data_IF_651578663313
#
_entry.id   IF_651578663313
#
_cell.length_a   1.000
_cell.length_b   1.000
_cell.length_c   1.000
_cell.angle_alpha   90.00
_cell.angle_beta   90.00
_cell.angle_gamma   90.00
#
_symmetry.space_group_name_H-M   'P 1'
#
loop_
_entity.id
_entity.type
_entity.pdbx_description
1 polymer ?
#
# COMPACT_ATOMS: atom_id res chain seq x y z
N UNK A 1 -9.11 6.39 34.71
CA UNK A 1 -9.61 6.22 33.44
C UNK A 1 -8.93 4.99 32.79
N UNK A 2 -9.25 3.98 32.72
CA UNK A 2 -8.62 2.86 32.41
C UNK A 2 -8.21 2.11 30.82
N UNK A 3 -6.69 1.81 30.61
CA UNK A 3 -6.38 1.60 29.30
C UNK A 3 -7.12 0.40 28.80
N UNK A 4 -7.38 0.19 27.93
CA UNK A 4 -8.00 -1.13 27.36
C UNK A 4 -6.82 -1.82 26.80
N UNK A 5 -6.65 -3.45 26.57
CA UNK A 5 -5.18 -3.48 26.43
C UNK A 5 -5.53 -5.20 26.26
N UNK A 6 -4.63 -6.15 26.18
CA UNK A 6 -4.86 -7.93 25.58
C UNK A 6 -5.47 -8.98 26.85
N UNK A 7 -6.18 -9.54 26.58
CA UNK A 7 -6.85 -9.87 27.76
C UNK A 7 -8.06 -9.18 28.42
N UNK A 8 -8.35 -8.09 28.51
CA UNK A 8 -9.53 -7.26 28.98
C UNK A 8 -10.43 -7.91 28.44
N UNK A 9 -12.02 -7.54 29.07
CA UNK A 9 -13.39 -7.94 28.78
C UNK A 9 -14.46 -7.58 29.42
N UNK A 10 -15.28 -7.45 28.92
CA UNK A 10 -16.67 -6.98 29.20
C UNK A 10 -16.78 -5.68 28.52
N UNK A 11 -17.86 -5.03 28.77
CA UNK A 11 -18.96 -3.90 28.16
C UNK A 11 -18.08 -2.77 27.03
N UNK A 12 -17.31 -2.09 28.20
CA UNK A 12 -15.93 -1.75 27.60
C UNK A 12 -15.08 -1.93 26.33
N UNK A 13 -15.00 -3.45 26.51
CA UNK A 13 -13.98 -3.83 25.32
C UNK A 13 -15.37 -4.12 24.17
N UNK A 14 -16.65 -4.03 24.23
CA UNK A 14 -17.45 -4.27 22.97
C UNK A 14 -17.61 -3.32 22.54
N UNK A 15 -17.88 -2.20 22.94
CA UNK A 15 -18.28 -0.63 22.83
C UNK A 15 -16.65 -0.16 21.89
N UNK A 16 -15.86 -0.81 22.36
CA UNK A 16 -14.32 -0.55 21.83
C UNK A 16 -14.31 -1.22 20.15
N UNK A 17 -14.84 -2.17 20.23
CA UNK A 17 -14.84 -3.55 19.30
C UNK A 17 -15.84 -3.41 17.91
N UNK A 18 -16.83 -2.59 18.43
CA UNK A 18 -17.74 -1.89 17.70
C UNK A 18 -17.66 -0.71 17.15
N UNK A 19 -16.70 -0.18 17.89
CA UNK A 19 -15.78 1.47 17.36
C UNK A 19 -14.72 0.87 16.13
N UNK A 20 -14.24 0.17 16.91
CA UNK A 20 -13.26 -0.53 15.68
C UNK A 20 -13.75 -1.15 14.33
N UNK A 21 -14.81 -1.67 14.32
CA UNK A 21 -15.67 -2.13 13.38
C UNK A 21 -16.15 -0.85 12.02
N UNK A 22 -16.83 -0.53 12.73
CA UNK A 22 -17.30 1.22 12.55
C UNK A 22 -16.44 2.03 11.92
N UNK A 23 -15.15 1.97 12.00
CA UNK A 23 -13.36 2.76 11.60
C UNK A 23 -13.17 1.59 10.74
N UNK A 24 -13.75 0.40 10.00
CA UNK A 24 -13.40 -0.62 9.31
C UNK A 24 -12.44 -1.02 9.22
N UNK A 25 -11.93 -1.39 10.83
CA UNK A 25 -10.49 -1.95 11.32
C UNK A 25 -10.77 -3.40 11.58
N UNK A 26 -11.68 -3.70 11.65
CA UNK A 26 -12.44 -5.26 12.44
C UNK A 26 -13.65 -5.60 12.33
N UNK A 27 -13.77 -7.09 11.38
CA UNK A 27 -14.84 -7.50 10.98
C UNK A 27 -15.77 -7.22 12.14
N UNK A 28 -17.35 -7.37 11.73
CA UNK A 28 -18.53 -7.42 12.49
C UNK A 28 -18.89 -8.57 13.26
N UNK A 29 -18.16 -9.42 12.59
CA UNK A 29 -18.82 -10.90 13.37
C UNK A 29 -17.37 -11.07 13.92
N UNK A 30 -16.34 -10.63 14.31
CA UNK A 30 -14.90 -10.83 15.08
C UNK A 30 -14.99 -9.63 16.47
N UNK A 31 -16.22 -9.08 16.23
CA UNK A 31 -16.23 -7.87 17.33
C UNK A 31 -17.26 -8.76 18.82
N UNK A 32 -16.82 -8.42 19.62
CA UNK A 32 -17.15 -9.19 20.92
C UNK A 32 -16.46 -9.04 21.90
N UNK A 33 -16.66 -9.29 23.48
CA UNK A 33 -16.69 -8.35 24.70
C UNK A 33 -15.10 -8.71 25.26
N UNK A 34 -14.11 -9.15 24.23
CA UNK A 34 -12.94 -9.95 24.49
C UNK A 34 -12.11 -9.04 23.95
N UNK A 35 -10.93 -8.37 24.72
CA UNK A 35 -9.82 -7.87 24.10
C UNK A 35 -8.70 -8.79 23.14
N UNK A 36 -8.92 -9.38 22.12
CA UNK A 36 -8.18 -10.71 22.10
C UNK A 36 -7.43 -10.39 21.06
N UNK A 37 -6.45 -11.21 20.14
CA UNK A 37 -5.42 -11.09 19.12
C UNK A 37 -5.82 -10.51 17.83
N UNK A 38 -7.09 -10.48 17.48
CA UNK A 38 -8.22 -10.03 16.21
C UNK A 38 -7.52 -8.74 16.31
N UNK A 39 -8.59 -8.10 17.80
CA UNK A 39 -8.79 -6.69 18.03
C UNK A 39 -7.71 -6.04 18.43
N UNK A 40 -6.49 -6.67 19.32
CA UNK A 40 -5.39 -6.38 19.33
C UNK A 40 -4.51 -5.88 18.45
N UNK A 41 -4.76 -6.58 16.75
CA UNK A 41 -4.34 -6.12 15.51
C UNK A 41 -4.30 -5.28 14.86
N UNK A 42 -6.08 -5.22 14.72
CA UNK A 42 -7.14 -4.16 14.52
C UNK A 42 -6.24 -2.49 15.11
N UNK A 43 -6.54 -3.03 16.56
CA UNK A 43 -5.89 -1.64 17.09
C UNK A 43 -4.50 -0.75 16.60
N UNK A 44 -3.65 -1.72 16.43
CA UNK A 44 -2.29 -1.43 16.42
C UNK A 44 -2.63 -1.00 14.69
N UNK A 45 -3.41 -1.78 13.62
CA UNK A 45 -3.20 -1.40 12.22
C UNK A 45 -3.89 0.28 12.31
N UNK A 46 -5.08 0.56 12.73
CA UNK A 46 -5.40 1.86 13.42
C UNK A 46 -4.22 2.92 14.08
N UNK A 47 -3.46 2.31 15.15
CA UNK A 47 -2.47 3.73 15.18
C UNK A 47 -2.01 3.64 14.15
N UNK A 48 -1.54 3.24 13.36
CA UNK A 48 -0.28 3.29 12.01
C UNK A 48 -1.10 3.98 11.98
N UNK A 49 -2.19 4.34 11.61
CA UNK A 49 -2.51 5.35 10.40
C UNK A 49 -3.31 6.44 10.58
N UNK A 50 -3.45 6.72 11.97
CA UNK A 50 -4.26 7.80 12.70
C UNK A 50 -3.34 9.08 13.82
N UNK A 51 -3.65 9.90 14.10
CA UNK A 51 -2.60 11.12 14.89
C UNK A 51 -3.65 10.88 15.99
N UNK A 52 -2.59 11.39 16.99
CA UNK A 52 -3.12 11.84 18.34
C UNK A 52 -4.14 13.15 18.19
N UNK A 53 -4.78 13.82 19.13
CA UNK A 53 -5.21 15.12 19.27
C UNK A 53 -4.18 16.29 19.35
N UNK A 54 -3.14 16.42 18.67
CA UNK A 54 -1.97 17.36 19.11
C UNK A 54 -1.28 17.09 17.63
N UNK A 55 -1.92 15.88 16.19
CA UNK A 55 -1.51 15.58 14.86
C UNK A 55 -0.43 15.33 14.80
N UNK A 56 0.23 14.25 16.23
CA UNK A 56 1.47 13.26 16.03
C UNK A 56 1.22 11.71 16.06
N UNK A 57 1.53 11.57 15.56
CA UNK A 57 1.61 10.01 15.15
C UNK A 57 1.04 9.01 16.66
N UNK A 58 0.47 8.48 16.48
CA UNK A 58 -0.02 7.17 17.69
C UNK A 58 1.37 5.97 17.65
N UNK A 59 1.63 5.50 18.80
CA UNK A 59 2.39 4.48 19.16
C UNK A 59 1.37 3.25 19.11
N UNK A 60 2.25 1.89 17.70
CA UNK A 60 1.84 1.35 17.73
C UNK A 60 1.71 0.18 18.47
N UNK A 61 1.13 -0.14 20.03
CA UNK A 61 1.29 -1.08 21.02
C UNK A 61 0.35 -2.01 20.95
N UNK A 62 -0.90 -1.61 20.24
CA UNK A 62 -2.27 -2.32 20.78
C UNK A 62 -3.30 -1.73 21.84
N UNK A 63 -2.45 -0.87 22.53
CA UNK A 63 -3.12 -0.81 23.81
C UNK A 63 -4.17 0.54 23.23
N UNK A 64 -5.15 0.62 23.49
CA UNK A 64 -5.88 1.88 23.39
C UNK A 64 -6.04 2.55 25.09
N UNK A 65 -5.24 3.69 25.09
CA UNK A 65 -5.08 5.03 26.05
C UNK A 65 -5.85 5.99 25.14
N UNK A 66 -5.96 6.79 26.35
CA UNK A 66 -6.88 7.79 25.92
C UNK A 66 -6.68 9.16 24.59
N UNK A 67 -5.21 8.75 24.13
CA UNK A 67 -5.09 9.18 22.71
C UNK A 67 -5.53 8.64 21.75
N UNK A 68 -5.25 6.99 21.94
CA UNK A 68 -5.86 6.14 21.04
C UNK A 68 -7.07 6.25 21.03
N UNK A 69 -7.95 6.47 21.93
CA UNK A 69 -9.02 6.60 22.07
C UNK A 69 -10.21 7.48 21.83
N UNK A 70 -9.45 8.83 21.47
CA UNK A 70 -9.67 10.25 20.96
C UNK A 70 -9.63 9.96 19.88
N UNK A 71 -8.30 9.41 19.12
CA UNK A 71 -8.62 9.80 17.90
C UNK A 71 -9.41 8.60 17.58
N UNK A 72 -9.98 7.32 17.85
CA UNK A 72 -10.97 6.83 17.61
C UNK A 72 -12.44 6.85 17.58
N UNK A 73 -12.80 8.27 18.18
CA UNK A 73 -14.15 9.00 18.97
C UNK A 73 -14.28 10.26 18.02
N UNK A 74 -12.91 10.46 17.23
CA UNK A 74 -13.24 11.88 16.61
C UNK A 74 -12.59 11.55 15.32
N UNK A 75 -14.16 12.09 14.00
CA UNK A 75 -13.02 11.86 13.04
C UNK A 75 -12.52 12.54 12.82
N UNK A 76 -10.82 12.71 11.55
CA UNK A 76 -10.27 12.68 11.28
C UNK A 76 -10.22 14.38 11.22
N UNK A 77 -9.74 15.55 11.91
CA UNK A 77 -10.00 17.02 11.44
C UNK A 77 -9.81 16.96 9.72
N UNK A 78 -11.38 17.70 9.09
CA UNK A 78 -11.30 17.65 7.64
C UNK A 78 -10.21 19.02 7.35
N UNK A 79 -9.82 19.55 8.03
CA UNK A 79 -8.59 20.59 8.02
C UNK A 79 -6.97 19.96 8.28
N UNK A 80 -6.98 18.59 8.84
CA UNK A 80 -6.17 17.48 8.36
C UNK A 80 -6.58 16.70 7.10
N UNK A 81 -7.67 16.66 6.33
CA UNK A 81 -7.29 15.78 5.46
C UNK A 81 -6.01 15.98 4.84
N UNK A 82 -5.42 14.25 5.17
CA UNK A 82 -4.73 13.95 4.14
C UNK A 82 -5.09 14.31 2.83
N UNK A 83 -4.56 15.24 2.21
CA UNK A 83 -5.73 15.65 0.68
C UNK A 83 -5.19 13.96 0.32
N UNK A 84 -6.87 13.88 -0.02
CA UNK A 84 -7.41 12.73 -0.92
C UNK A 84 -6.35 13.02 -2.26
N UNK A 85 -5.28 11.83 -2.33
CA UNK A 85 -4.07 12.55 -3.18
C UNK A 85 -4.53 12.68 -4.52
N UNK A 86 -4.40 14.29 -4.78
CA UNK A 86 -5.31 14.82 -5.86
C UNK A 86 -3.83 14.08 -6.88
N UNK A 87 -4.61 13.46 -7.47
CA UNK A 87 -4.06 13.33 -8.80
C UNK A 87 -2.71 14.13 -9.16
N UNK A 88 -1.83 14.68 -8.76
CA UNK A 88 -0.92 15.38 -9.25
C UNK A 88 0.16 15.23 -9.86
N UNK A 89 0.55 15.86 -10.92
CA UNK A 89 1.67 15.69 -11.51
C UNK A 89 2.66 14.88 -10.73
N UNK A 90 3.38 13.78 -10.99
CA UNK A 90 4.47 13.55 -10.33
C UNK A 90 5.93 14.96 -11.02
N UNK A 91 6.56 15.54 -9.77
CA UNK A 91 6.93 16.10 -9.78
C UNK A 91 8.34 15.59 -10.69
N UNK A 92 9.24 16.45 -11.37
CA UNK A 92 10.19 16.61 -12.34
C UNK A 92 10.96 15.34 -11.75
N UNK A 93 11.78 14.51 -12.77
CA UNK A 93 12.63 13.82 -12.41
C UNK A 93 12.41 12.29 -13.03
N UNK A 94 13.26 11.09 -12.90
CA UNK A 94 12.78 9.63 -13.06
C UNK A 94 13.59 9.96 -14.60
N UNK A 95 13.93 8.93 -15.33
CA UNK A 95 14.29 8.18 -16.61
C UNK A 95 13.07 8.04 -17.13
N UNK A 96 13.29 8.91 -18.45
CA UNK A 96 11.97 8.28 -19.50
C UNK A 96 11.10 7.14 -19.21
N UNK A 97 11.28 6.21 -19.17
CA UNK A 97 11.28 4.89 -19.11
C UNK A 97 10.25 4.74 -18.15
N UNK A 98 11.05 4.79 -16.56
CA UNK A 98 10.02 4.90 -15.52
C UNK A 98 8.95 6.08 -15.27
N UNK A 99 9.20 7.22 -16.13
CA UNK A 99 8.06 8.25 -16.38
C UNK A 99 7.03 7.83 -16.93
N UNK A 100 7.81 7.16 -17.89
CA UNK A 100 5.95 6.20 -18.86
C UNK A 100 5.49 5.80 -18.50
N UNK A 101 6.00 4.63 -17.33
CA UNK A 101 5.70 3.45 -16.69
C UNK A 101 4.18 4.21 -15.86
N UNK A 102 5.25 5.48 -14.77
CA UNK A 102 4.13 5.79 -14.36
C UNK A 102 2.66 6.92 -14.76
N UNK A 103 3.15 7.19 -16.02
CA UNK A 103 2.12 8.01 -16.50
C UNK A 103 1.14 7.36 -17.00
N UNK A 104 1.91 5.87 -17.63
CA UNK A 104 0.64 4.87 -17.73
C UNK A 104 -0.45 4.34 -16.48
N UNK A 105 0.39 4.09 -15.65
CA UNK A 105 -0.39 3.95 -14.01
C UNK A 105 -1.46 5.07 -14.11
N UNK A 106 -0.96 5.83 -13.74
CA UNK A 106 -2.19 7.35 -13.11
C UNK A 106 -2.89 7.59 -14.32
N UNK A 107 -3.05 6.78 -15.31
CA UNK A 107 -4.42 7.27 -16.64
C UNK A 107 -5.18 5.71 -16.08
N UNK A 108 -4.32 4.46 -15.31
CA UNK A 108 -5.47 3.87 -15.50
C UNK A 108 -6.35 3.99 -13.61
N UNK A 109 -5.73 4.95 -12.82
CA UNK A 109 -6.43 5.41 -11.65
C UNK A 109 -7.29 6.56 -12.01
N UNK A 110 -7.17 7.45 -13.17
CA UNK A 110 -7.66 8.47 -14.07
C UNK A 110 -9.55 7.35 -14.02
N UNK A 111 -9.06 6.53 -15.18
CA UNK A 111 -10.20 5.49 -15.77
C UNK A 111 -10.43 4.90 -14.50
N UNK A 112 -10.42 4.76 -13.43
CA UNK A 112 -11.35 4.02 -12.51
C UNK A 112 -10.77 2.30 -12.47
N UNK A 113 -9.55 2.16 -13.03
CA UNK A 113 -9.53 0.52 -12.91
C UNK A 113 -9.48 -0.43 -11.40
N UNK A 114 -10.02 -1.20 -11.71
CA UNK A 114 -10.24 -2.15 -10.61
C UNK A 114 -10.31 -3.63 -11.22
N UNK A 115 -10.61 -4.71 -10.19
CA UNK A 115 -11.24 -6.22 -10.50
C UNK A 115 -12.59 -5.82 -10.43
N UNK A 116 -13.20 -6.52 -11.27
CA UNK A 116 -14.71 -6.23 -11.65
C UNK A 116 -14.91 -8.28 -11.83
N UNK A 117 -16.84 -8.54 -11.33
CA UNK A 117 -16.85 -9.90 -11.50
C UNK A 117 -16.63 -10.51 -10.00
N UNK A 118 -15.23 -10.75 -9.78
CA UNK A 118 -14.59 -11.95 -9.23
C UNK A 118 -13.13 -11.04 -8.67
N UNK A 119 -13.16 -11.43 -7.83
CA UNK A 119 -11.22 -11.29 -6.50
C UNK A 119 -10.53 -12.11 -7.79
N UNK A 120 -9.11 -11.19 -7.99
CA UNK A 120 -8.10 -11.42 -8.81
C UNK A 120 -9.04 -11.23 -10.66
N UNK A 121 -10.15 -10.86 -10.78
CA UNK A 121 -10.75 -11.26 -12.01
C UNK A 121 -11.17 -9.64 -13.35
N UNK A 122 -11.20 -10.16 -14.42
CA UNK A 122 -12.18 -8.74 -14.72
C UNK A 122 -11.53 -7.95 -15.87
N UNK A 123 -12.17 -7.45 -16.93
CA UNK A 123 -11.00 -6.95 -18.38
C UNK A 123 -9.93 -6.13 -17.75
N UNK A 124 -10.08 -4.98 -16.64
CA UNK A 124 -8.88 -4.77 -16.15
C UNK A 124 -7.54 -5.81 -15.46
N UNK A 125 -8.00 -6.53 -15.28
CA UNK A 125 -6.84 -7.72 -14.79
C UNK A 125 -6.48 -8.34 -16.11
N UNK A 126 -7.42 -8.66 -17.02
CA UNK A 126 -7.00 -9.72 -18.11
C UNK A 126 -6.50 -8.59 -19.04
N UNK A 127 -6.60 -7.84 -19.11
CA UNK A 127 -5.45 -6.53 -20.05
C UNK A 127 -4.49 -6.56 -19.37
N UNK A 128 -4.32 -6.42 -18.14
CA UNK A 128 -2.51 -6.61 -17.45
C UNK A 128 -1.99 -7.41 -17.34
N UNK A 129 -2.80 -8.75 -18.10
CA UNK A 129 -2.23 -10.20 -18.30
C UNK A 129 -1.73 -10.40 -19.40
N UNK A 130 -2.30 -9.45 -20.30
CA UNK A 130 -1.81 -9.51 -21.92
C UNK A 130 -1.74 -10.51 -22.57
N UNK A 131 -3.02 -11.96 -22.09
CA UNK A 131 -2.99 -13.39 -22.58
C UNK A 131 -1.41 -14.15 -22.39
N UNK A 132 -0.99 -14.08 -20.83
CA UNK A 132 0.09 -14.64 -20.94
C UNK A 132 0.17 -15.46 -18.91
N UNK A 133 -1.35 -14.89 -19.25
CA UNK A 133 -1.89 -15.79 -18.20
C UNK A 133 -3.29 -15.32 -17.67
N UNK A 134 -4.06 -16.68 -17.10
CA UNK A 134 -5.41 -16.60 -17.22
C UNK A 134 -5.80 -15.44 -15.84
N UNK A 135 -7.27 -14.99 -15.41
CA UNK A 135 -8.08 -14.76 -14.53
C UNK A 135 -8.47 -16.19 -13.94
N UNK A 136 -8.73 -16.23 -12.17
CA UNK A 136 -8.20 -15.66 -11.12
C UNK A 136 -6.58 -15.61 -11.12
N UNK A 137 -6.17 -14.63 -11.19
CA UNK A 137 -4.88 -14.42 -10.78
C UNK A 137 -4.25 -12.85 -10.42
N UNK A 138 -3.31 -13.29 -9.23
CA UNK A 138 -2.83 -11.78 -8.13
C UNK A 138 -1.72 -11.08 -9.63
N UNK A 139 -2.50 -9.59 -9.73
CA UNK A 139 -1.88 -8.80 -11.01
C UNK A 139 -0.75 -7.58 -10.75
N UNK A 140 -0.64 -7.39 -9.29
CA UNK A 140 0.37 -6.65 -8.76
C UNK A 140 1.45 -6.43 -9.81
N UNK A 141 2.11 -7.36 -9.94
CA UNK A 141 3.46 -7.30 -11.18
C UNK A 141 2.90 -7.13 -12.64
N UNK A 142 1.85 -8.34 -13.36
CA UNK A 142 1.22 -7.90 -13.74
C UNK A 142 1.35 -6.42 -14.75
N UNK A 143 0.12 -5.48 -14.00
CA UNK A 143 0.64 -4.19 -13.82
C UNK A 143 1.51 -3.80 -14.37
N UNK A 144 2.57 -3.96 -13.47
CA UNK A 144 4.11 -2.81 -13.44
C UNK A 144 4.66 -3.37 -14.60
N UNK A 145 4.40 -4.97 -15.42
CA UNK A 145 4.59 -5.26 -16.79
C UNK A 145 4.36 -4.30 -17.65
N UNK A 146 2.69 -4.46 -17.82
CA UNK A 146 2.13 -3.61 -18.80
C UNK A 146 2.21 -2.48 -18.45
N UNK A 147 2.46 -1.81 -17.39
CA UNK A 147 3.24 -0.18 -17.33
C UNK A 147 4.20 0.20 -17.82
N UNK A 148 5.04 -0.71 -17.48
CA UNK A 148 6.56 -0.45 -18.49
C UNK A 148 6.30 -0.70 -20.01
N UNK A 149 5.34 -1.81 -20.34
CA UNK A 149 4.95 -2.01 -21.93
C UNK A 149 4.68 -0.80 -22.56
N UNK A 150 4.07 0.32 -22.20
CA UNK A 150 3.69 1.58 -22.22
C UNK A 150 4.63 2.20 -23.42
N UNK A 151 5.75 2.14 -23.04
CA UNK A 151 7.32 2.93 -23.37
C UNK A 151 7.48 2.53 -24.85
N UNK A 152 7.71 3.18 -25.96
CA UNK A 152 7.90 2.87 -27.28
C UNK A 152 8.56 2.13 -27.53
N UNK A 153 10.17 2.12 -26.89
CA UNK A 153 11.21 0.69 -26.80
C UNK A 153 10.79 -0.43 -25.60
N UNK A 154 11.10 -1.22 -26.73
CA UNK A 154 10.69 -2.76 -25.68
C UNK A 154 11.11 -2.82 -24.02
N UNK A 155 10.35 -3.19 -23.22
CA UNK A 155 10.36 -2.90 -21.64
C UNK A 155 11.77 -3.65 -21.47
N UNK A 156 12.38 -3.19 -20.09
CA UNK A 156 13.74 -3.24 -19.53
C UNK A 156 13.69 -4.76 -19.48
N UNK A 157 12.50 -5.14 -18.61
CA UNK A 157 12.40 -7.00 -18.40
C UNK A 157 11.42 -7.53 -18.29
N UNK A 158 11.41 -8.79 -19.08
CA UNK A 158 10.27 -9.74 -19.15
C UNK A 158 9.36 -9.85 -18.02
N UNK A 159 8.29 -10.18 -19.34
CA UNK A 159 6.94 -9.97 -17.80
C UNK A 159 6.82 -11.17 -16.83
N UNK A 160 6.46 -10.78 -15.99
CA UNK A 160 6.55 -11.60 -14.63
C UNK A 160 5.36 -11.94 -13.72
N UNK A 161 4.83 -12.57 -12.95
CA UNK A 161 3.69 -12.41 -12.38
C UNK A 161 4.20 -12.62 -10.69
N UNK A 162 5.20 -12.79 -10.40
CA UNK A 162 6.24 -12.79 -9.23
C UNK A 162 6.86 -11.61 -9.00
N UNK A 163 6.41 -10.72 -8.14
CA UNK A 163 7.10 -9.29 -7.48
C UNK A 163 8.43 -9.78 -6.77
N UNK A 164 9.08 -11.00 -6.00
CA UNK A 164 10.03 -11.28 -5.62
C UNK A 164 10.79 -11.58 -7.18
N UNK A 165 10.39 -12.30 -7.99
CA UNK A 165 10.85 -12.43 -9.15
C UNK A 165 11.62 -11.13 -9.99
N UNK A 166 10.69 -10.50 -10.50
CA UNK A 166 10.81 -9.18 -10.74
C UNK A 166 12.30 -8.37 -9.93
N UNK A 167 12.29 -8.71 -8.51
CA UNK A 167 12.93 -7.85 -7.62
C UNK A 167 14.25 -8.65 -7.48
N UNK A 168 14.27 -9.78 -7.95
CA UNK A 168 15.99 -10.56 -8.03
C UNK A 168 16.31 -10.55 -9.33
N UNK A 169 15.33 -10.18 -10.71
CA UNK A 169 15.71 -9.47 -12.01
C UNK A 169 16.74 -8.13 -11.27
N UNK A 170 16.09 -7.11 -10.96
CA UNK A 170 16.48 -5.75 -10.51
C UNK A 170 17.92 -6.48 -9.63
N UNK A 171 17.76 -7.07 -8.80
CA UNK A 171 19.41 -7.21 -7.76
C UNK A 171 20.24 -7.94 -8.79
N UNK A 172 19.73 -8.96 -9.34
CA UNK A 172 21.31 -9.44 -10.60
C UNK A 172 21.98 -9.11 -11.51
N UNK A 173 20.95 -7.67 -11.93
CA UNK A 173 21.33 -6.56 -13.05
C UNK A 173 21.85 -5.01 -11.82
N UNK A 174 22.55 -5.43 -11.30
CA UNK A 174 22.22 -4.16 -10.01
C UNK A 174 21.65 -2.65 -10.45
N UNK A 175 20.66 -3.24 -10.10
CA UNK A 175 19.64 -1.99 -10.62
C UNK A 175 18.25 -1.56 -9.14
N UNK A 176 18.88 -2.38 -7.84
CA UNK A 176 18.02 -1.77 -6.25
C UNK A 176 19.22 -0.72 -6.36
N UNK A 177 18.31 0.31 -5.60
CA UNK A 177 19.05 1.49 -5.19
C UNK A 177 18.75 1.25 -3.41
N UNK A 178 19.59 2.20 -2.71
CA UNK A 178 18.75 2.68 -1.28
C UNK A 178 18.87 3.64 -1.36
N UNK A 179 17.67 4.72 -0.65
CA UNK A 179 17.56 5.95 -1.05
C UNK A 179 18.53 6.63 0.24
N UNK A 180 19.12 7.71 -0.49
CA UNK A 180 19.58 8.66 -0.28
C UNK A 180 19.33 9.95 0.03
N UNK A 181 19.88 11.08 0.54
CA UNK A 181 19.50 12.10 0.00
C UNK A 181 20.35 12.40 -0.91
N UNK A 182 21.50 12.23 -1.32
CA UNK A 182 22.34 11.64 -2.82
C UNK A 182 22.00 11.14 -3.60
N UNK A 183 20.84 10.25 -3.73
CA UNK A 183 20.52 9.60 -4.49
C UNK A 183 18.46 8.81 -4.05
N UNK A 184 17.92 10.53 -4.04
CA UNK A 184 16.84 10.17 -3.73
C UNK A 184 15.70 9.34 -4.58
N UNK A 185 14.50 8.86 -4.09
CA UNK A 185 13.27 7.96 -5.19
C UNK A 185 13.18 9.03 -6.07
N UNK A 186 13.06 8.79 -7.34
CA UNK A 186 12.66 9.31 -8.15
C UNK A 186 10.96 9.11 -8.73
N UNK A 187 9.74 9.53 -9.72
CA UNK A 187 9.07 9.09 -10.00
C UNK A 187 9.23 8.41 -11.35
N UNK A 188 8.35 6.83 -11.15
CA UNK A 188 8.78 5.61 -11.96
C UNK A 188 10.15 4.21 -11.47
N UNK A 189 10.29 4.98 -10.25
CA UNK A 189 11.51 3.66 -9.52
C UNK A 189 10.19 2.61 -9.16
N UNK A 190 10.69 1.52 -8.76
CA UNK A 190 9.66 0.57 -7.85
C UNK A 190 10.22 0.38 -6.79
N UNK A 191 8.94 0.17 -6.05
CA UNK A 191 9.36 -0.56 -4.58
C UNK A 191 9.08 -1.99 -4.49
N UNK A 192 9.22 -2.69 -3.16
CA UNK A 192 8.92 -3.74 -3.32
C UNK A 192 8.65 -4.15 -1.88
N UNK A 193 7.61 -5.27 -1.71
CA UNK A 193 7.46 -5.75 -0.33
C UNK A 193 7.65 -7.11 -0.37
N UNK A 194 7.55 -7.80 1.00
CA UNK A 194 7.00 -9.37 1.22
C UNK A 194 5.87 -9.50 1.79
N UNK A 195 5.33 -10.65 1.54
CA UNK A 195 3.88 -10.77 1.85
C UNK A 195 4.05 -12.25 2.48
N UNK A 196 3.33 -12.53 3.30
CA UNK A 196 2.86 -13.17 4.61
C UNK A 196 4.33 -13.66 5.64
N UNK A 197 5.56 -14.02 4.99
CA UNK A 197 7.11 -13.71 6.32
C UNK A 197 7.53 -13.19 5.30
N UNK A 198 9.29 -13.03 5.85
CA UNK A 198 10.42 -12.19 5.34
C UNK A 198 10.64 -13.20 4.36
N UNK A 199 10.76 -14.72 4.05
CA UNK A 199 11.57 -15.68 3.29
C UNK A 199 10.19 -16.39 2.32
N UNK A 200 9.28 -15.92 2.68
CA UNK A 200 8.27 -16.38 1.51
C UNK A 200 8.46 -15.93 0.17
N UNK A 201 7.80 -16.79 -0.73
CA UNK A 201 8.33 -16.54 -2.11
C UNK A 201 7.11 -15.21 -2.70
N UNK A 202 6.05 -14.64 -1.64
CA UNK A 202 5.07 -14.20 -2.28
C UNK A 202 5.71 -12.43 -1.97
N UNK A 203 5.25 -11.61 -2.54
CA UNK A 203 5.77 -10.20 -2.51
C UNK A 203 4.56 -9.48 -2.89
N UNK A 204 4.98 -8.42 -3.29
CA UNK A 204 4.22 -7.06 -3.92
C UNK A 204 4.93 -5.92 -4.36
N UNK A 205 4.30 -5.05 -5.55
CA UNK A 205 5.20 -4.03 -6.05
C UNK A 205 4.45 -3.14 -6.62
N UNK A 206 5.24 -2.09 -6.18
CA UNK A 206 4.43 -0.56 -6.67
C UNK A 206 5.81 0.12 -7.38
N UNK A 207 4.92 1.48 -8.19
CA UNK A 207 5.62 2.07 -9.15
C UNK A 207 5.58 4.03 -8.17
N UNK A 208 6.49 4.03 -7.60
CA UNK A 208 6.97 5.26 -7.16
C UNK A 208 5.95 6.15 -7.48
N UNK A 209 5.54 7.57 -7.25
CA UNK A 209 5.07 8.17 -7.44
C UNK A 209 5.82 9.64 -7.19
N UNK A 210 6.31 9.85 -6.09
CA UNK A 210 7.07 10.41 -5.45
C UNK A 210 7.42 10.67 -4.02
N UNK A 211 8.30 11.35 -3.23
CA UNK A 211 8.40 11.64 -1.47
C UNK A 211 8.20 13.02 -1.30
N UNK A 212 7.25 13.42 -0.45
CA UNK A 212 7.02 14.75 0.17
C UNK A 212 6.73 14.78 1.95
N UNK A 213 7.74 15.50 1.91
CA UNK A 213 7.87 15.49 3.79
C UNK A 213 7.52 14.07 4.34
N UNK A 214 8.86 13.45 4.21
CA UNK A 214 8.82 11.66 4.98
C UNK A 214 7.95 10.84 4.24
N UNK A 215 6.80 11.49 3.55
CA UNK A 215 5.56 10.39 2.71
C UNK A 215 6.21 9.71 1.76
N UNK A 216 6.27 8.23 1.50
CA UNK A 216 6.34 7.53 -0.12
C UNK A 216 4.99 7.82 -0.80
N UNK A 217 4.77 8.60 -1.65
CA UNK A 217 3.34 7.91 -2.58
C UNK A 217 3.73 6.93 -3.94
N UNK A 218 2.91 6.01 -3.93
CA UNK A 218 3.12 4.87 -4.98
C UNK A 218 1.66 4.84 -5.82
N UNK A 219 1.74 4.47 -7.02
CA UNK A 219 0.66 4.33 -7.81
C UNK A 219 0.38 2.33 -7.88
N UNK A 220 -0.08 1.70 -7.09
CA UNK A 220 -0.56 -0.01 -6.84
C UNK A 220 -1.93 -0.44 -7.58
N UNK A 221 -1.41 -1.35 -8.38
CA UNK A 221 -3.15 -2.71 -8.49
C UNK A 221 -2.56 -3.94 -7.57
N UNK A 222 -4.08 -4.82 -7.22
CA UNK A 222 -4.58 -5.13 -6.61
C UNK A 222 -3.12 -5.58 -5.07
N UNK A 223 -3.90 -4.21 -4.70
CA UNK A 223 -3.67 -3.74 -3.20
C UNK A 223 -5.31 -4.11 -2.46
N UNK A 224 -4.97 -4.44 -1.42
CA UNK A 224 -6.37 -4.44 -0.56
C UNK A 224 -7.84 -5.53 -1.02
N UNK A 225 -8.75 -5.14 -0.76
CA UNK A 225 -9.98 -6.29 -0.92
C UNK A 225 -10.11 -6.06 -2.25
N UNK A 226 -10.86 -7.21 -2.07
CA UNK A 226 -12.10 -7.45 -3.55
C UNK A 226 -13.29 -5.91 -3.20
N UNK A 227 -13.65 -5.02 -4.63
CA UNK A 227 -12.37 -5.37 -5.85
C UNK A 227 -11.51 -4.27 -5.32
N UNK A 228 -10.69 -5.06 -5.90
CA UNK A 228 -8.93 -4.43 -5.49
C UNK A 228 -8.78 -3.04 -6.37
N UNK A 229 -8.71 -2.04 -6.46
CA UNK A 229 -8.48 -1.15 -7.36
C UNK A 229 -6.92 -0.84 -8.02
N UNK A 230 -6.93 0.06 -8.86
CA UNK A 230 -5.08 0.27 -9.56
C UNK A 230 -5.97 2.38 -8.67
N UNK A 231 -5.25 2.45 -7.40
CA UNK A 231 -5.27 3.83 -6.87
C UNK A 231 -3.61 4.02 -6.31
N UNK A 232 -3.55 5.23 -5.67
CA UNK A 232 -2.61 5.95 -5.27
C UNK A 232 -2.34 5.43 -3.69
N UNK A 233 -1.59 5.29 -3.22
CA UNK A 233 -1.65 5.02 -2.10
C UNK A 233 0.12 5.72 -1.14
N UNK A 234 0.04 5.89 0.03
CA UNK A 234 1.06 7.00 0.50
C UNK A 234 1.30 6.24 2.23
N UNK A 235 2.76 6.13 2.33
CA UNK A 235 3.35 5.34 3.07
C UNK A 235 4.29 6.34 4.31
N UNK A 236 4.70 6.09 5.21
CA UNK A 236 5.74 7.06 6.21
C UNK A 236 7.04 6.19 5.98
N UNK A 237 7.50 7.05 5.18
CA UNK A 237 8.93 6.09 4.46
C UNK A 237 9.89 5.49 5.72
N UNK A 238 10.18 6.05 7.11
CA UNK A 238 11.06 6.13 8.06
C UNK A 238 9.86 4.86 8.77
N UNK A 239 8.81 4.27 8.55
CA UNK A 239 7.85 2.90 9.35
C UNK A 239 7.57 2.20 8.09
N UNK A 240 7.95 1.99 6.97
CA UNK A 240 7.68 1.20 6.44
C UNK A 240 8.06 -0.45 6.66
N UNK A 241 6.79 -1.01 6.93
CA UNK A 241 7.00 -2.26 7.31
C UNK A 241 6.92 -3.42 6.18
N UNK A 242 7.44 -4.56 5.93
CA UNK A 242 7.22 -5.39 4.89
C UNK A 242 8.59 -4.98 3.42
N UNK A 243 9.00 -3.94 3.62
CA UNK A 243 9.98 -3.65 2.95
C UNK A 243 11.27 -4.41 2.46
N UNK A 244 11.15 -4.86 1.02
CA UNK A 244 12.36 -5.34 0.27
C UNK A 244 13.20 -4.27 -0.12
N UNK A 245 12.72 -3.11 -0.67
CA UNK A 245 14.24 -2.46 -1.15
C UNK A 245 13.14 -1.70 -2.09
N UNK A 246 14.30 -0.77 -3.06
CA UNK A 246 13.50 -0.13 -4.29
C UNK A 246 14.55 -0.62 -5.43
N UNK A 247 13.98 -0.59 -6.26
CA UNK A 247 14.67 -0.51 -7.76
C UNK A 247 14.78 1.13 -8.75
N UNK A 248 15.50 1.03 -9.56
CA UNK A 248 15.21 1.92 -10.29
C UNK A 248 15.73 1.37 -11.60
N UNK A 249 15.18 1.45 -13.07
CA UNK A 249 15.39 1.20 -14.44
C UNK A 249 16.64 1.96 -14.72
N UNK A 250 18.11 1.99 -14.84
CA UNK A 250 18.99 2.84 -15.88
C UNK A 250 18.35 3.34 -16.88
N UNK A 251 18.97 4.50 -17.15
CA UNK A 251 18.61 4.98 -18.85
C UNK A 251 19.05 4.59 -20.10
#
# INVERSE_FOLDING_TARGET
>A
MSFLSFGNTGPAVSDLAQLVVHRGFLAASDAGPIFDRRLRQAIKDFQAQHLDSRGRPLVVDGIVGPLTLWALTHPDRPDLALPTPCISDPPPGGNGRGRAALNAALAEVTHGAREEGSNNSGPWVEKYLSGRASTPTNWCTAFVCWSFAQHPEPPPFSFTLGARGLRNTFKRRGWLIEPTAENPLHPGDLVFWWRDQPSSWKGHVGLVHHVANGILFTVEGNKGGFPAPVQVFDYVLARMERLLGFGRIPT
#
